data_IF_395269873390
#
_entry.id   IF_395269873390
#
_cell.length_a   1.000
_cell.length_b   1.000
_cell.length_c   1.000
_cell.angle_alpha   90.00
_cell.angle_beta   90.00
_cell.angle_gamma   90.00
#
_symmetry.space_group_name_H-M   'P 1'
#
loop_
_entity.id
_entity.type
_entity.pdbx_description
1 polymer ?
#
# COMPACT_ATOMS: atom_id res chain seq x y z
N UNK A 1 27.50 20.76 -2.62
CA UNK A 1 27.57 20.97 -1.05
C UNK A 1 26.13 21.82 -0.66
N UNK A 2 25.37 20.83 0.77
CA UNK A 2 26.05 20.18 1.92
C UNK A 2 24.84 19.09 2.04
N UNK A 3 24.93 18.08 2.43
CA UNK A 3 24.28 17.31 3.18
C UNK A 3 24.11 17.74 4.64
N UNK A 4 22.56 17.12 5.32
CA UNK A 4 22.95 17.57 6.63
C UNK A 4 21.53 16.10 7.43
N UNK A 5 22.42 15.08 7.52
CA UNK A 5 21.87 13.87 8.90
C UNK A 5 22.01 14.09 10.30
N UNK A 6 20.81 14.17 10.52
CA UNK A 6 21.16 13.82 12.15
C UNK A 6 20.58 12.45 12.12
N UNK A 7 21.20 11.41 12.42
CA UNK A 7 20.81 10.24 13.18
C UNK A 7 21.77 10.69 14.94
N UNK A 8 20.88 10.06 15.76
CA UNK A 8 21.29 9.47 16.90
C UNK A 8 20.10 9.88 17.96
N UNK A 9 19.74 8.67 18.95
CA UNK A 9 20.44 7.12 19.36
C UNK A 9 19.20 6.53 20.26
N UNK A 10 18.87 5.71 20.46
CA UNK A 10 18.92 4.45 22.11
C UNK A 10 18.13 4.66 23.02
N UNK A 11 17.12 3.94 23.28
CA UNK A 11 16.75 2.79 24.29
C UNK A 11 15.19 3.30 24.83
N UNK A 12 14.74 2.65 25.50
CA UNK A 12 13.83 1.92 27.05
C UNK A 12 13.36 1.08 26.21
N UNK A 13 13.92 -0.48 26.27
CA UNK A 13 12.98 -1.68 26.60
C UNK A 13 11.68 -1.70 27.46
N UNK A 14 10.98 -3.14 28.47
CA UNK A 14 9.87 -4.01 27.53
C UNK A 14 8.42 -3.98 28.47
N UNK A 15 7.61 -4.08 27.76
CA UNK A 15 6.57 -5.11 28.76
C UNK A 15 5.96 -6.07 28.13
N UNK A 16 6.59 -6.93 28.87
CA UNK A 16 5.01 -8.56 28.88
C UNK A 16 3.92 -8.42 29.39
N UNK A 17 2.98 -9.32 28.72
CA UNK A 17 2.02 -9.83 29.24
C UNK A 17 1.64 -10.91 27.84
N UNK A 18 1.92 -12.52 28.45
CA UNK A 18 1.81 -13.30 28.25
C UNK A 18 1.40 -14.42 29.42
N UNK A 19 -0.04 -14.61 29.09
CA UNK A 19 -1.40 -14.92 30.40
C UNK A 19 -1.67 -15.98 30.29
N UNK A 20 -0.59 -17.15 30.46
CA UNK A 20 -1.20 -18.43 31.23
C UNK A 20 -2.50 -19.52 30.40
N UNK A 21 -2.38 -20.59 30.69
CA UNK A 21 -2.75 -21.81 31.31
C UNK A 21 -2.70 -23.01 30.50
N UNK A 22 -2.29 -23.69 31.53
CA UNK A 22 -2.44 -25.35 31.53
C UNK A 22 -3.39 -25.80 32.54
N UNK A 23 -4.06 -27.09 33.41
CA UNK A 23 -3.56 -28.29 32.49
C UNK A 23 -5.13 -29.21 32.15
N UNK A 24 -4.16 -30.75 31.81
CA UNK A 24 -5.21 -31.55 32.54
C UNK A 24 -5.90 -33.00 31.45
N UNK A 25 -5.44 -33.84 31.05
CA UNK A 25 -6.14 -35.05 31.26
C UNK A 25 -6.11 -35.97 30.46
N UNK A 26 -5.49 -36.98 30.57
CA UNK A 26 -5.32 -38.84 30.26
C UNK A 26 -5.18 -39.53 28.80
N UNK A 27 -4.45 -40.28 29.18
CA UNK A 27 -3.96 -41.43 28.54
C UNK A 27 -5.37 -42.85 28.89
N UNK A 28 -5.15 -43.53 28.15
CA UNK A 28 -4.76 -44.60 27.89
C UNK A 28 -4.57 -45.29 26.38
N UNK A 29 -3.72 -45.89 25.71
CA UNK A 29 -2.98 -47.00 26.08
C UNK A 29 -2.70 -48.31 25.12
N UNK A 30 -1.86 -48.99 24.86
CA UNK A 30 -1.72 -50.49 24.66
C UNK A 30 -0.90 -50.14 22.98
N UNK A 31 0.39 -50.83 23.00
CA UNK A 31 1.17 -51.54 23.22
C UNK A 31 1.74 -52.67 21.98
N UNK A 32 2.42 -53.17 21.39
CA UNK A 32 3.80 -53.83 21.09
C UNK A 32 3.72 -53.59 19.13
N UNK A 33 4.98 -53.90 18.31
CA UNK A 33 5.95 -54.87 18.89
C UNK A 33 7.01 -55.00 17.32
N UNK A 34 8.26 -55.06 18.09
CA UNK A 34 9.48 -55.36 16.93
C UNK A 34 9.18 -55.76 15.70
N UNK A 35 10.36 -54.51 15.39
CA UNK A 35 11.15 -55.44 13.86
C UNK A 35 11.44 -56.38 13.69
N UNK A 36 10.98 -57.61 13.92
CA UNK A 36 12.30 -58.72 13.63
C UNK A 36 12.35 -58.82 12.31
N UNK A 37 13.92 -58.20 11.85
CA UNK A 37 14.21 -58.41 10.42
C UNK A 37 14.58 -59.91 10.08
N UNK A 38 14.12 -60.61 9.65
CA UNK A 38 14.32 -62.08 8.69
C UNK A 38 14.97 -61.95 7.51
N UNK A 39 16.59 -62.01 7.81
CA UNK A 39 17.67 -62.04 6.69
C UNK A 39 16.99 -63.58 6.01
N UNK A 40 16.57 -63.49 4.61
CA UNK A 40 16.44 -64.85 4.02
C UNK A 40 17.83 -64.84 3.00
N UNK A 41 18.55 -66.05 3.31
CA UNK A 41 19.63 -66.23 2.37
C UNK A 41 18.95 -66.99 1.25
N UNK A 42 19.96 -66.95 0.17
CA UNK A 42 19.04 -67.91 -1.13
C UNK A 42 19.51 -69.11 -0.84
N UNK A 43 18.99 -70.38 -0.96
CA UNK A 43 19.08 -71.62 -1.08
C UNK A 43 19.50 -72.44 -1.96
N UNK A 44 21.23 -72.57 -1.64
CA UNK A 44 21.54 -73.44 -2.52
C UNK A 44 21.10 -74.64 -2.86
N UNK A 45 20.61 -75.19 -4.00
CA UNK A 45 20.75 -76.82 -4.08
C UNK A 45 21.85 -77.29 -4.56
N UNK A 46 22.53 -77.54 -3.58
CA UNK A 46 23.79 -78.72 -4.71
C UNK A 46 23.35 -80.01 -4.91
N UNK A 47 23.71 -80.08 -6.10
CA UNK A 47 23.29 -81.32 -6.94
C UNK A 47 24.60 -82.19 -5.98
N UNK A 48 24.60 -83.47 -5.44
CA UNK A 48 24.90 -84.66 -4.92
C UNK A 48 24.88 -85.73 -5.09
N UNK A 49 24.51 -86.39 -5.93
CA UNK A 49 24.65 -87.70 -6.93
C UNK A 49 25.30 -88.24 -5.78
N UNK A 50 24.24 -89.55 -5.11
CA UNK A 50 24.85 -90.46 -4.69
C UNK A 50 24.09 -91.89 -5.33
N UNK A 51 24.90 -92.43 -6.27
CA UNK A 51 24.40 -93.73 -6.82
C UNK A 51 24.88 -94.50 -5.83
N UNK A 52 23.62 -94.82 -4.95
CA UNK A 52 24.37 -96.23 -4.42
C UNK A 52 23.39 -97.65 -4.89
N UNK A 53 24.49 -98.18 -5.53
CA UNK A 53 24.07 -99.46 -6.55
C UNK A 53 23.79 -100.50 -5.51
N UNK A 54 22.75 -100.81 -4.94
CA UNK A 54 22.84 -102.05 -4.29
C UNK A 54 22.78 -103.07 -5.43
N UNK A 55 23.53 -103.97 -5.06
CA UNK A 55 23.48 -105.46 -6.13
C UNK A 55 22.71 -106.39 -5.56
N UNK A 56 21.56 -106.42 -6.24
CA UNK A 56 20.45 -107.30 -6.02
C UNK A 56 20.97 -108.92 -6.53
N UNK A 57 21.60 -109.53 -5.73
CA UNK A 57 21.69 -111.14 -5.63
C UNK A 57 20.19 -112.05 -6.58
N UNK A 58 20.22 -112.15 -7.37
CA UNK A 58 18.97 -112.98 -8.31
C UNK A 58 18.75 -114.31 -7.35
N UNK A 59 18.74 -114.23 -5.92
CA UNK A 59 17.85 -115.27 -5.40
C UNK A 59 16.49 -115.81 -6.27
N UNK A 60 16.27 -116.90 -7.33
CA UNK A 60 15.34 -117.07 -8.02
C UNK A 60 14.20 -117.28 -6.93
N UNK A 61 13.52 -115.99 -7.16
CA UNK A 61 11.86 -116.91 -6.59
C UNK A 61 11.12 -115.55 -6.98
N UNK A 62 10.35 -115.83 -8.36
CA UNK A 62 8.90 -114.92 -8.98
C UNK A 62 8.07 -114.79 -8.59
N UNK A 63 8.50 -113.86 -7.30
CA UNK A 63 7.35 -113.73 -6.48
C UNK A 63 6.55 -112.18 -6.94
N UNK A 64 7.04 -112.08 -8.23
CA UNK A 64 6.45 -111.21 -8.67
C UNK A 64 5.42 -111.78 -9.67
N UNK A 65 3.62 -111.09 -9.57
CA UNK A 65 2.53 -111.98 -10.25
C UNK A 65 3.16 -111.77 -11.50
N UNK A 66 3.13 -112.78 -12.57
CA UNK A 66 2.86 -112.97 -13.84
C UNK A 66 2.38 -111.55 -14.53
N UNK A 67 2.48 -110.63 -14.51
CA UNK A 67 1.17 -109.73 -15.01
C UNK A 67 0.94 -109.93 -16.27
N UNK A 68 -0.38 -109.86 -16.82
CA UNK A 68 -0.80 -110.07 -18.08
C UNK A 68 -0.21 -109.78 -18.57
N UNK A 69 -0.08 -109.75 -20.15
CA UNK A 69 0.42 -109.14 -20.77
C UNK A 69 -0.18 -107.64 -21.33
N UNK A 70 -2.09 -107.82 -21.01
CA UNK A 70 -2.91 -106.97 -20.64
C UNK A 70 -2.56 -105.93 -19.78
N UNK A 71 -1.79 -106.31 -18.41
CA UNK A 71 -1.95 -105.18 -17.68
C UNK A 71 -0.39 -104.32 -17.73
N UNK A 72 0.30 -105.08 -18.37
CA UNK A 72 1.62 -104.42 -19.07
C UNK A 72 1.64 -103.38 -19.93
N UNK A 73 0.52 -103.32 -20.70
CA UNK A 73 -0.06 -102.46 -22.14
C UNK A 73 -1.00 -101.37 -20.88
N UNK A 74 -1.42 -101.83 -20.01
CA UNK A 74 -2.04 -100.72 -19.49
C UNK A 74 -1.45 -99.48 -18.95
N UNK A 75 -0.22 -100.24 -18.29
CA UNK A 75 0.59 -99.10 -17.33
C UNK A 75 1.33 -98.55 -18.68
N UNK A 76 1.63 -99.45 -19.77
CA UNK A 76 2.17 -98.71 -20.73
C UNK A 76 1.11 -97.69 -21.61
N UNK A 77 0.02 -97.46 -21.73
CA UNK A 77 -1.05 -96.46 -21.84
C UNK A 77 -1.32 -95.46 -21.08
N UNK A 78 -1.20 -95.66 -19.75
CA UNK A 78 -1.15 -94.63 -18.97
C UNK A 78 -0.02 -94.01 -18.73
N UNK A 79 1.00 -94.32 -18.74
CA UNK A 79 2.58 -93.78 -18.95
C UNK A 79 2.62 -92.94 -20.00
N UNK A 80 2.42 -93.28 -20.97
CA UNK A 80 1.92 -92.57 -22.44
C UNK A 80 0.94 -91.46 -21.86
N UNK A 81 -0.20 -91.81 -21.30
CA UNK A 81 -1.55 -91.06 -20.96
C UNK A 81 -0.66 -89.54 -20.23
N UNK A 82 0.47 -89.62 -19.49
CA UNK A 82 0.90 -89.33 -18.08
C UNK A 82 1.94 -88.11 -19.03
N UNK A 83 3.24 -88.90 -19.85
CA UNK A 83 3.92 -88.33 -20.81
C UNK A 83 3.27 -87.67 -21.42
N UNK A 84 2.31 -87.55 -22.28
CA UNK A 84 1.70 -86.15 -23.29
C UNK A 84 1.04 -85.50 -22.73
N UNK A 85 0.56 -85.42 -21.09
CA UNK A 85 -0.28 -85.06 -20.28
C UNK A 85 1.39 -83.77 -19.74
N UNK A 86 2.29 -84.43 -19.44
CA UNK A 86 3.31 -83.40 -18.84
C UNK A 86 3.75 -82.69 -19.86
N UNK A 87 4.16 -83.08 -21.28
CA UNK A 87 4.83 -82.46 -22.44
C UNK A 87 3.66 -81.55 -22.46
N UNK A 88 2.42 -81.85 -22.48
CA UNK A 88 1.35 -80.44 -22.77
C UNK A 88 1.22 -79.46 -21.72
N UNK A 89 1.36 -79.50 -20.23
CA UNK A 89 1.69 -78.73 -19.33
C UNK A 89 3.13 -78.34 -19.07
N UNK A 90 4.15 -78.75 -19.27
CA UNK A 90 5.67 -77.94 -20.15
C UNK A 90 5.19 -76.92 -21.27
N UNK A 91 4.75 -77.75 -22.11
CA UNK A 91 4.45 -76.20 -23.29
C UNK A 91 3.79 -75.20 -23.00
N UNK A 92 2.60 -75.48 -21.76
CA UNK A 92 1.61 -74.23 -21.16
C UNK A 92 2.34 -73.35 -20.59
N UNK A 93 3.49 -74.15 -19.64
CA UNK A 93 4.43 -73.18 -18.63
C UNK A 93 5.00 -72.41 -19.49
N UNK A 94 5.77 -72.87 -20.75
CA UNK A 94 6.80 -72.10 -21.02
C UNK A 94 6.20 -71.10 -22.16
N UNK A 95 4.64 -71.02 -22.41
CA UNK A 95 3.94 -70.10 -23.35
C UNK A 95 3.77 -69.02 -22.35
N UNK A 96 3.24 -69.26 -20.48
CA UNK A 96 2.82 -68.53 -19.53
C UNK A 96 4.19 -67.58 -19.67
N UNK A 97 4.61 -68.34 -19.08
CA UNK A 97 6.45 -67.83 -18.61
C UNK A 97 7.26 -66.89 -20.30
N UNK A 98 6.68 -66.86 -21.72
CA UNK A 98 7.02 -65.89 -22.43
C UNK A 98 5.92 -64.80 -22.39
N UNK A 99 5.00 -65.08 -22.07
CA UNK A 99 3.63 -64.25 -22.18
C UNK A 99 4.09 -62.77 -20.82
N UNK A 100 4.30 -63.76 -20.04
CA UNK A 100 4.80 -63.27 -18.72
C UNK A 100 6.23 -62.04 -18.51
N UNK A 101 6.86 -62.87 -19.65
CA UNK A 101 8.13 -61.88 -20.14
C UNK A 101 7.76 -60.86 -20.82
N UNK A 102 7.44 -60.97 -22.06
CA UNK A 102 7.29 -60.06 -23.13
C UNK A 102 6.10 -58.65 -22.61
N UNK A 103 5.16 -59.43 -21.24
CA UNK A 103 4.09 -57.73 -20.82
C UNK A 103 5.24 -57.41 -20.05
N UNK A 104 6.96 -57.93 -19.18
CA UNK A 104 7.40 -57.41 -18.26
C UNK A 104 8.42 -56.42 -19.28
N UNK A 105 8.60 -56.75 -20.09
CA UNK A 105 9.62 -55.97 -20.97
C UNK A 105 9.07 -54.74 -21.63
N UNK A 106 7.82 -54.71 -22.03
CA UNK A 106 6.92 -54.00 -22.14
C UNK A 106 6.94 -52.84 -21.47
N UNK A 107 6.59 -53.42 -19.99
CA UNK A 107 6.66 -52.20 -18.90
C UNK A 107 7.71 -51.40 -18.91
N UNK A 108 8.60 -52.16 -19.08
CA UNK A 108 9.91 -51.25 -18.64
C UNK A 108 10.11 -50.23 -19.54
N UNK A 109 9.40 -49.99 -20.67
CA UNK A 109 9.50 -48.81 -21.85
C UNK A 109 8.46 -47.56 -21.29
N UNK A 110 7.30 -47.90 -20.62
CA UNK A 110 6.67 -47.33 -19.93
C UNK A 110 7.29 -46.31 -19.04
N UNK A 111 8.31 -46.73 -17.90
CA UNK A 111 8.64 -46.38 -17.03
C UNK A 111 9.94 -44.80 -17.18
N UNK A 112 10.30 -45.27 -18.49
CA UNK A 112 11.09 -44.26 -18.86
C UNK A 112 10.35 -43.05 -19.62
N UNK A 113 8.92 -43.04 -20.18
CA UNK A 113 7.81 -41.81 -20.42
C UNK A 113 7.30 -41.75 -19.34
N UNK A 114 7.17 -42.45 -18.39
CA UNK A 114 6.20 -42.01 -16.86
C UNK A 114 7.12 -40.92 -16.36
N UNK A 115 8.70 -41.34 -16.52
CA UNK A 115 9.72 -40.53 -15.56
C UNK A 115 9.82 -39.03 -16.39
N UNK A 116 9.52 -39.12 -17.54
CA UNK A 116 9.90 -37.86 -18.57
C UNK A 116 8.00 -37.05 -18.08
N UNK A 117 7.36 -37.77 -17.98
CA UNK A 117 5.99 -37.29 -17.75
C UNK A 117 6.47 -36.52 -16.37
N UNK A 118 6.92 -37.22 -15.19
CA UNK A 118 6.96 -36.18 -13.76
C UNK A 118 8.04 -35.64 -13.62
N UNK A 119 8.82 -35.84 -14.62
CA UNK A 119 9.91 -34.83 -14.53
C UNK A 119 9.45 -33.27 -15.41
N UNK A 120 8.24 -33.25 -16.00
CA UNK A 120 7.95 -31.91 -16.44
C UNK A 120 6.81 -31.84 -15.82
N UNK A 121 5.64 -32.17 -15.01
CA UNK A 121 5.04 -32.30 -14.44
C UNK A 121 5.85 -31.03 -12.84
N UNK A 122 6.45 -31.46 -12.41
CA UNK A 122 7.55 -31.24 -11.44
C UNK A 122 8.33 -29.59 -11.62
N UNK A 123 8.72 -29.58 -13.05
CA UNK A 123 9.07 -28.29 -13.67
C UNK A 123 8.24 -27.53 -13.54
N UNK A 124 6.80 -27.60 -14.39
CA UNK A 124 5.54 -26.86 -14.31
C UNK A 124 5.07 -26.51 -12.67
N UNK A 125 5.27 -27.59 -11.87
CA UNK A 125 4.74 -27.19 -10.19
C UNK A 125 6.04 -26.02 -9.86
N UNK A 126 7.56 -26.79 -10.16
CA UNK A 126 8.46 -25.35 -9.86
C UNK A 126 8.05 -23.81 -10.17
N UNK A 127 7.87 -23.98 -11.49
CA UNK A 127 7.48 -22.64 -12.31
C UNK A 127 6.28 -21.81 -11.57
N UNK A 128 4.84 -22.46 -11.60
CA UNK A 128 3.92 -22.63 -11.15
C UNK A 128 4.14 -21.37 -9.68
N UNK A 129 5.05 -22.42 -8.80
CA UNK A 129 5.00 -21.66 -7.39
C UNK A 129 6.11 -20.84 -7.23
N UNK A 130 7.23 -20.56 -8.21
CA UNK A 130 7.79 -19.21 -8.19
C UNK A 130 7.08 -18.35 -8.85
N UNK A 131 6.45 -18.25 -9.47
CA UNK A 131 5.11 -17.49 -10.22
C UNK A 131 4.84 -16.70 -8.83
N UNK A 132 3.84 -17.46 -8.31
CA UNK A 132 3.19 -17.14 -7.06
C UNK A 132 4.07 -16.57 -6.04
N UNK A 133 5.19 -16.75 -6.15
CA UNK A 133 5.90 -16.64 -4.81
C UNK A 133 5.93 -14.69 -5.27
N UNK A 134 6.52 -14.63 -6.21
CA UNK A 134 6.76 -13.33 -6.86
C UNK A 134 5.31 -12.24 -6.98
N UNK A 135 4.23 -13.15 -7.52
CA UNK A 135 2.64 -12.39 -7.22
C UNK A 135 2.48 -11.90 -6.11
N UNK A 136 2.48 -13.17 -5.01
CA UNK A 136 2.89 -12.33 -3.44
C UNK A 136 3.79 -11.45 -3.02
N UNK A 137 4.95 -11.39 -3.55
CA UNK A 137 5.79 -10.18 -3.10
C UNK A 137 5.35 -8.97 -3.63
N UNK A 138 4.74 -9.15 -5.07
CA UNK A 138 4.14 -7.50 -5.57
C UNK A 138 2.94 -7.24 -5.00
N UNK A 139 2.29 -8.13 -4.30
CA UNK A 139 1.15 -7.64 -3.79
C UNK A 139 1.27 -6.71 -2.75
N UNK A 140 2.49 -7.58 -1.88
CA UNK A 140 2.92 -6.60 -0.31
C UNK A 140 3.46 -5.33 -1.16
N UNK A 141 3.95 -5.26 -2.00
CA UNK A 141 5.28 -3.91 -2.12
C UNK A 141 3.97 -2.93 -3.04
N UNK A 142 3.00 -3.28 -3.24
CA UNK A 142 1.89 -2.42 -3.93
C UNK A 142 1.20 -1.43 -2.92
N UNK A 143 0.61 -2.98 -2.00
CA UNK A 143 -0.06 -2.37 -0.34
C UNK A 143 0.96 -1.44 0.08
N UNK A 144 2.10 -1.44 0.26
CA UNK A 144 3.20 -0.64 0.83
C UNK A 144 2.81 0.56 -0.12
N UNK A 145 3.18 0.52 -1.27
CA UNK A 145 3.09 1.97 -1.91
C UNK A 145 1.92 2.52 -2.22
N UNK A 146 0.51 1.91 -1.74
CA UNK A 146 -0.71 2.60 -1.61
C UNK A 146 -1.13 3.13 0.09
N UNK A 147 -0.32 2.35 0.85
CA UNK A 147 -0.76 2.63 2.10
C UNK A 147 0.51 4.08 2.09
N UNK A 148 1.27 4.45 1.70
CA UNK A 148 2.34 5.56 1.47
C UNK A 148 1.75 6.80 0.92
N UNK A 149 1.15 6.49 -0.22
CA UNK A 149 0.56 7.57 -1.00
C UNK A 149 -0.72 7.94 -0.75
N UNK A 150 -1.59 7.18 -0.18
CA UNK A 150 -2.74 7.31 0.73
C UNK A 150 -2.60 8.28 1.82
N UNK A 151 -1.31 7.82 2.67
CA UNK A 151 -0.60 8.95 4.28
C UNK A 151 -0.34 10.29 3.34
N UNK A 152 0.36 10.14 2.10
CA UNK A 152 0.78 11.97 1.88
C UNK A 152 -0.29 12.75 1.14
N UNK A 153 -1.39 11.97 0.48
CA UNK A 153 -2.90 12.33 0.44
C UNK A 153 -3.39 13.26 1.39
N UNK A 154 -3.29 12.05 2.25
CA UNK A 154 -4.30 12.38 3.13
C UNK A 154 -3.35 13.92 4.33
N UNK A 155 -2.26 13.49 4.09
CA UNK A 155 -1.33 14.76 4.92
C UNK A 155 -1.36 16.29 4.09
N UNK A 156 -1.67 16.41 2.83
CA UNK A 156 -1.73 17.15 2.06
C UNK A 156 -3.34 17.62 2.25
N UNK A 157 -3.99 17.13 1.75
CA UNK A 157 -5.53 17.23 2.23
C UNK A 157 -5.69 17.85 3.24
N UNK A 158 -5.07 17.26 4.32
CA UNK A 158 -5.19 18.73 5.57
C UNK A 158 -4.24 19.99 5.60
N UNK A 159 -3.46 19.83 4.89
CA UNK A 159 -2.38 21.02 5.08
C UNK A 159 -3.38 21.86 4.12
N UNK A 160 -3.77 21.47 3.02
CA UNK A 160 -4.49 22.59 1.99
C UNK A 160 -5.70 22.80 2.67
N UNK A 161 -6.77 21.56 3.66
CA UNK A 161 -7.67 22.34 3.85
C UNK A 161 -7.33 23.61 5.25
N UNK A 162 -6.19 23.40 6.11
CA UNK A 162 -5.71 24.62 7.07
C UNK A 162 -5.53 25.74 6.16
N UNK A 163 -4.64 25.68 5.21
CA UNK A 163 -4.05 26.98 4.38
C UNK A 163 -5.95 27.70 3.87
N UNK A 164 -6.47 26.79 3.24
CA UNK A 164 -7.98 27.62 3.14
C UNK A 164 -8.96 28.48 3.99
N UNK A 165 -8.94 27.72 4.96
CA UNK A 165 -9.37 28.41 6.15
C UNK A 165 -8.50 29.40 6.54
N UNK A 166 -7.16 29.55 7.06
CA UNK A 166 -6.60 30.84 7.42
C UNK A 166 -6.85 31.51 6.35
N UNK A 167 -6.75 31.10 4.88
CA UNK A 167 -6.89 32.15 3.50
C UNK A 167 -8.69 32.93 3.73
N UNK A 168 -9.52 32.44 4.20
CA UNK A 168 -10.70 32.59 4.14
C UNK A 168 -10.91 33.46 5.33
N UNK A 169 -10.37 33.23 6.98
CA UNK A 169 -10.19 34.15 7.80
C UNK A 169 -9.52 35.70 7.49
N UNK A 170 -8.24 35.38 6.48
CA UNK A 170 -7.36 36.77 6.73
C UNK A 170 -7.42 37.67 5.42
N UNK A 171 -8.66 36.89 4.51
CA UNK A 171 -9.78 37.65 3.73
C UNK A 171 -11.04 38.37 4.21
N UNK A 172 -11.41 37.67 5.14
CA UNK A 172 -12.52 38.10 6.23
C UNK A 172 -12.04 39.16 6.92
N UNK A 173 -10.65 39.61 7.74
CA UNK A 173 -10.17 40.29 8.43
C UNK A 173 -10.11 41.55 7.11
N UNK A 174 -9.44 41.59 6.36
CA UNK A 174 -8.92 42.44 5.75
C UNK A 174 -10.56 42.96 5.15
N UNK A 175 -11.25 42.46 4.16
CA UNK A 175 -12.52 43.38 4.48
C UNK A 175 -13.53 43.80 5.01
N UNK A 176 -13.13 43.49 6.21
CA UNK A 176 -13.66 44.03 7.41
C UNK A 176 -13.12 45.69 7.81
N UNK A 177 -11.67 45.63 7.82
CA UNK A 177 -10.73 46.61 7.63
C UNK A 177 -11.20 47.50 6.26
N UNK A 178 -11.52 46.94 5.35
CA UNK A 178 -11.53 48.32 4.35
C UNK A 178 -13.71 49.04 4.60
N UNK A 179 -14.12 47.48 5.00
CA UNK A 179 -15.24 48.49 5.64
C UNK A 179 -15.46 49.70 6.70
N UNK A 180 -14.63 49.29 7.56
CA UNK A 180 -13.98 50.29 8.25
C UNK A 180 -13.14 51.61 7.88
N UNK A 181 -11.94 51.21 6.74
CA UNK A 181 -11.81 52.22 6.38
C UNK A 181 -12.61 52.97 5.53
N UNK A 182 -13.51 52.67 4.71
CA UNK A 182 -14.76 53.31 3.80
C UNK A 182 -15.95 54.15 4.57
N UNK A 183 -15.92 53.67 5.54
CA UNK A 183 -16.89 54.37 6.66
C UNK A 183 -16.37 55.35 7.36
N UNK A 184 -14.89 55.74 7.68
CA UNK A 184 -14.28 56.38 8.17
C UNK A 184 -13.85 57.96 7.01
N UNK A 185 -13.88 57.10 5.70
CA UNK A 185 -13.48 58.02 4.91
C UNK A 185 -14.62 58.76 4.36
N UNK A 186 -15.84 58.31 4.60
CA UNK A 186 -17.12 58.82 4.08
C UNK A 186 -17.21 60.12 5.39
N UNK A 187 -16.98 59.76 6.83
CA UNK A 187 -17.20 60.86 7.89
C UNK A 187 -16.34 61.65 7.37
N UNK A 188 -14.94 61.70 7.05
CA UNK A 188 -14.18 62.45 7.21
C UNK A 188 -14.81 63.11 6.16
N UNK A 189 -15.00 62.69 5.14
CA UNK A 189 -15.60 63.70 3.87
C UNK A 189 -16.76 64.53 4.47
N UNK A 190 -17.74 63.91 4.93
CA UNK A 190 -18.38 65.09 5.59
C UNK A 190 -18.04 66.06 6.24
N UNK A 191 -17.18 65.68 7.13
CA UNK A 191 -16.61 66.75 8.29
C UNK A 191 -16.08 67.91 7.64
N UNK A 192 -14.96 67.20 6.59
CA UNK A 192 -13.91 68.40 5.64
C UNK A 192 -15.37 69.19 4.95
N UNK A 193 -16.68 68.78 4.34
CA UNK A 193 -17.55 69.63 3.77
C UNK A 193 -17.99 70.55 4.31
N UNK A 194 -18.55 70.46 5.95
CA UNK A 194 -19.12 70.91 6.57
C UNK A 194 -17.66 72.12 7.39
N UNK A 195 -16.66 71.92 7.36
CA UNK A 195 -15.35 72.67 7.59
C UNK A 195 -15.72 73.74 6.32
N UNK A 196 -15.58 73.22 5.61
CA UNK A 196 -15.80 74.15 4.43
C UNK A 196 -16.74 75.20 4.08
N UNK A 197 -17.90 74.87 4.57
CA UNK A 197 -18.90 75.95 4.14
C UNK A 197 -19.14 76.67 5.15
N UNK A 198 -19.05 76.37 6.71
CA UNK A 198 -18.40 77.31 7.95
C UNK A 198 -17.15 78.35 7.49
N UNK A 199 -16.30 77.99 6.87
CA UNK A 199 -15.05 78.67 6.64
C UNK A 199 -15.97 79.86 5.65
N UNK A 200 -16.33 79.12 3.98
CA UNK A 200 -17.24 80.23 3.94
C UNK A 200 -18.34 81.35 3.91
N UNK A 201 -18.93 81.03 4.99
CA UNK A 201 -19.38 81.89 5.96
C UNK A 201 -18.70 82.99 6.53
N UNK A 202 -17.65 82.14 7.19
CA UNK A 202 -17.15 83.48 7.99
C UNK A 202 -15.90 84.50 7.08
N UNK A 203 -15.79 83.89 5.90
CA UNK A 203 -15.30 85.18 5.13
C UNK A 203 -16.11 85.79 4.25
N UNK A 204 -17.53 85.31 3.65
CA UNK A 204 -18.05 85.95 3.87
C UNK A 204 -18.61 87.33 4.85
N UNK A 205 -18.78 86.76 5.94
CA UNK A 205 -18.74 87.85 7.37
C UNK A 205 -17.63 88.98 6.67
N UNK A 206 -16.10 88.21 7.03
CA UNK A 206 -15.36 89.02 7.10
C UNK A 206 -15.15 90.17 6.00
N UNK A 207 -15.41 89.81 4.36
CA UNK A 207 -15.64 90.56 3.39
C UNK A 207 -16.39 91.73 3.65
N UNK A 208 -18.06 91.29 4.25
CA UNK A 208 -18.76 92.53 4.68
C UNK A 208 -18.29 93.21 5.78
N UNK A 209 -17.41 92.97 6.87
CA UNK A 209 -16.98 93.84 7.60
C UNK A 209 -15.79 94.75 7.41
N UNK A 210 -15.13 94.39 6.15
CA UNK A 210 -14.26 95.20 5.24
C UNK A 210 -14.78 96.30 4.95
N UNK A 211 -16.08 95.75 4.07
CA UNK A 211 -16.39 96.91 3.45
C UNK A 211 -16.89 97.78 3.74
N UNK A 212 -18.13 97.71 5.06
CA UNK A 212 -18.35 98.42 6.08
C UNK A 212 -17.53 98.98 6.81
N UNK A 213 -16.12 98.88 7.02
CA UNK A 213 -14.77 99.87 7.53
C UNK A 213 -14.37 100.72 6.64
N UNK A 214 -14.56 99.84 5.26
CA UNK A 214 -14.16 101.15 4.62
C UNK A 214 -15.04 102.26 3.95
N UNK A 215 -16.32 101.32 3.97
CA UNK A 215 -17.49 103.13 3.61
C UNK A 215 -17.11 103.66 5.16
N UNK A 216 -16.91 103.20 6.48
CA UNK A 216 -16.63 104.45 7.73
C UNK A 216 -15.51 105.14 7.14
N UNK A 217 -14.34 104.62 6.90
CA UNK A 217 -12.82 105.41 6.76
C UNK A 217 -13.25 106.46 5.68
N UNK A 218 -13.58 106.31 4.75
CA UNK A 218 -14.14 107.07 3.17
C UNK A 218 -15.07 108.29 3.80
N UNK A 219 -15.57 107.78 4.60
CA UNK A 219 -16.98 108.55 5.60
C UNK A 219 -16.32 110.15 6.71
N UNK A 220 -15.50 109.38 6.90
CA UNK A 220 -14.26 110.12 8.14
C UNK A 220 -13.55 110.66 7.07
N UNK A 221 -12.46 110.25 6.23
CA UNK A 221 -11.86 111.05 5.29
C UNK A 221 -12.41 112.56 4.65
N UNK A 222 -13.68 112.11 4.46
CA UNK A 222 -14.62 113.24 3.58
C UNK A 222 -15.26 114.07 4.90
N UNK A 223 -15.07 114.08 5.90
CA UNK A 223 -15.81 114.85 7.25
C UNK A 223 -14.46 115.76 7.84
N UNK A 224 -13.47 114.70 7.70
CA UNK A 224 -11.70 115.47 8.13
C UNK A 224 -11.56 116.68 7.22
N UNK A 225 -11.83 115.87 5.63
CA UNK A 225 -11.52 117.17 4.87
C UNK A 225 -12.36 118.34 5.11
N UNK A 226 -13.52 118.00 4.59
CA UNK A 226 -14.88 119.14 4.84
C UNK A 226 -14.39 119.99 6.44
N UNK A 227 -14.24 119.64 7.46
CA UNK A 227 -13.76 120.38 8.92
C UNK A 227 -12.53 121.12 8.03
N UNK A 228 -11.28 120.70 7.79
CA UNK A 228 -10.34 121.41 7.38
C UNK A 228 -10.60 122.52 6.32
N UNK A 229 -11.54 122.04 5.32
CA UNK A 229 -11.37 123.33 4.35
C UNK A 229 -12.52 124.29 5.14
N UNK A 230 -13.76 124.12 5.84
CA UNK A 230 -14.90 125.18 6.45
C UNK A 230 -13.55 126.17 7.55
N UNK A 231 -12.35 125.07 8.24
CA UNK A 231 -11.50 126.08 8.76
C UNK A 231 -10.71 127.20 8.40
N UNK A 232 -10.38 126.97 7.08
CA UNK A 232 -9.61 127.65 5.96
C UNK A 232 -9.98 128.38 5.75
N UNK A 233 -11.46 128.44 5.29
CA UNK A 233 -12.35 129.26 4.91
C UNK A 233 -12.70 130.30 5.88
N UNK A 234 -13.33 130.05 7.05
CA UNK A 234 -13.55 130.71 8.65
C UNK A 234 -12.35 131.85 8.74
N UNK A 235 -11.04 131.23 9.07
CA UNK A 235 -9.59 131.78 8.93
C UNK A 235 -9.93 132.89 7.93
N UNK A 236 -9.51 132.71 6.29
CA UNK A 236 -9.32 133.58 5.49
C UNK A 236 -10.56 135.14 5.91
N UNK A 237 -11.67 134.42 5.97
CA UNK A 237 -12.70 135.44 5.76
C UNK A 237 -12.00 136.11 7.36
N UNK A 238 -12.03 135.72 8.43
CA UNK A 238 -11.49 136.82 9.42
C UNK A 238 -10.68 137.84 8.81
N UNK A 239 -9.26 136.97 8.91
CA UNK A 239 -8.62 137.93 8.07
C UNK A 239 -8.99 139.12 6.78
N UNK A 240 -9.66 138.52 6.35
CA UNK A 240 -10.34 139.78 5.47
C UNK A 240 -10.99 140.89 5.98
N UNK A 241 -11.60 139.99 6.92
CA UNK A 241 -12.52 141.19 8.14
C UNK A 241 -11.52 142.00 8.70
N UNK A 242 -10.80 141.42 9.28
CA UNK A 242 -9.58 142.33 9.95
C UNK A 242 -8.99 143.32 9.55
N UNK A 243 -8.60 143.21 7.96
CA UNK A 243 -7.63 143.85 6.85
C UNK A 243 -9.30 144.91 6.98
N UNK A 244 -10.15 145.17 6.69
CA UNK A 244 -11.39 146.20 6.30
C UNK A 244 -11.28 146.89 7.51
N UNK A 245 -11.43 145.97 8.50
CA UNK A 245 -11.47 146.85 9.41
C UNK A 245 -10.51 148.00 10.16
N UNK A 246 -8.98 147.63 9.52
CA UNK A 246 -7.90 148.16 10.03
C UNK A 246 -7.44 149.27 8.94
N UNK A 247 -8.50 149.32 7.64
CA UNK A 247 -8.53 150.31 6.91
C UNK A 247 -9.25 151.57 6.73
#
# INVERSE_FOLDING_TARGET
MSNGNTDVNINASPTAEEQRNEPDGHLPGSVSDQEKKVRLSPATMSAKNSTDLVEYVDRGHSFLPVIPNTQRRQLEDRLNTQERTIAFLLEQAFRIKEEISACLQGAHGFQKEELLARKLLESHIQTITSIVKKLSQNIEILEHQIRARDQAATGTNFAVQELNTRHLQGVGDLRGRVARCDSSIVKLSGDIQFIRHEHQKIEKTIQNFMSALETVSKNLDMKVTENIWNSYIMCYCQKIIIAYQNA
#
